data_IF_347809337599
#
_entry.id   IF_347809337599
#
_cell.length_a   1.000
_cell.length_b   1.000
_cell.length_c   1.000
_cell.angle_alpha   90.00
_cell.angle_beta   90.00
_cell.angle_gamma   90.00
#
_symmetry.space_group_name_H-M   'P 1'
#
loop_
_entity.id
_entity.type
_entity.pdbx_description
1 polymer ?
#
# COMPACT_ATOMS: atom_id res chain seq x y z
N UNK A 1 -31.14 -11.06 -15.72
CA UNK A 1 -30.47 -11.01 -17.37
C UNK A 1 -31.41 -11.22 -18.04
N UNK A 2 -32.56 -11.06 -18.75
CA UNK A 2 -33.61 -11.00 -20.06
C UNK A 2 -33.96 -10.23 -20.97
N UNK A 3 -33.52 -8.71 -20.23
CA UNK A 3 -34.01 -7.69 -21.00
C UNK A 3 -33.13 -7.01 -22.06
N UNK A 4 -31.39 -6.88 -21.97
CA UNK A 4 -30.78 -6.58 -22.88
C UNK A 4 -31.04 -6.60 -24.25
N UNK A 5 -31.75 -8.26 -24.51
CA UNK A 5 -31.63 -9.09 -26.06
C UNK A 5 -32.85 -8.69 -26.88
N UNK A 6 -33.78 -7.15 -26.37
CA UNK A 6 -34.81 -6.76 -27.37
C UNK A 6 -34.96 -5.81 -28.07
N UNK A 7 -33.87 -5.08 -27.46
CA UNK A 7 -33.21 -3.70 -28.36
C UNK A 7 -32.32 -3.76 -29.43
N UNK A 8 -32.04 -5.00 -29.78
CA UNK A 8 -30.27 -5.15 -30.85
C UNK A 8 -31.12 -5.82 -32.16
N UNK A 9 -32.57 -6.34 -31.62
CA UNK A 9 -33.46 -6.77 -33.03
C UNK A 9 -34.20 -5.41 -33.82
N UNK A 10 -34.05 -4.38 -33.22
CA UNK A 10 -35.19 -3.48 -33.83
C UNK A 10 -34.45 -2.37 -34.85
N UNK A 11 -32.71 -2.44 -34.62
CA UNK A 11 -31.96 -1.61 -35.29
C UNK A 11 -31.52 -1.98 -36.59
N UNK A 12 -31.64 -3.82 -37.21
CA UNK A 12 -31.26 -4.21 -38.25
C UNK A 12 -32.27 -4.36 -39.60
N UNK A 13 -33.29 -4.01 -38.95
CA UNK A 13 -34.79 -4.01 -39.85
C UNK A 13 -34.88 -2.34 -40.64
N UNK A 14 -33.83 -1.54 -40.46
CA UNK A 14 -34.64 -0.79 -40.98
C UNK A 14 -33.04 -0.05 -42.37
N UNK A 15 -32.29 -1.39 -42.44
CA UNK A 15 -31.32 -1.07 -43.51
C UNK A 15 -31.60 -1.33 -45.15
N UNK A 16 -32.47 -1.48 -45.31
CA UNK A 16 -32.92 -2.06 -46.70
C UNK A 16 -33.65 -1.16 -47.02
N UNK A 17 -33.63 0.32 -46.99
CA UNK A 17 -34.27 1.06 -48.14
C UNK A 17 -33.54 2.44 -48.53
N UNK A 18 -33.00 2.34 -49.90
CA UNK A 18 -32.33 2.82 -51.17
C UNK A 18 -31.79 4.45 -50.60
N UNK A 19 -30.68 5.29 -50.53
CA UNK A 19 -30.57 6.51 -50.38
C UNK A 19 -29.94 6.69 -51.50
N UNK A 20 -30.35 6.93 -52.70
CA UNK A 20 -29.87 7.44 -54.11
C UNK A 20 -30.28 8.90 -54.75
N UNK A 21 -31.46 9.20 -53.62
CA UNK A 21 -32.30 10.05 -53.88
C UNK A 21 -32.24 11.88 -52.86
N UNK A 22 -31.40 11.85 -52.17
CA UNK A 22 -31.57 12.63 -50.92
C UNK A 22 -29.95 13.01 -50.42
N UNK A 23 -29.04 12.84 -51.46
CA UNK A 23 -27.63 13.05 -51.13
C UNK A 23 -27.42 14.88 -51.75
N UNK A 24 -28.56 15.26 -52.34
CA UNK A 24 -27.91 16.81 -52.70
C UNK A 24 -28.62 18.08 -51.81
N UNK A 25 -29.66 17.70 -51.24
CA UNK A 25 -30.01 18.61 -50.28
C UNK A 25 -29.29 18.68 -49.04
N UNK A 26 -28.99 17.71 -48.67
CA UNK A 26 -28.18 17.77 -47.29
C UNK A 26 -26.66 18.19 -47.01
N UNK A 27 -26.42 18.19 -49.15
CA UNK A 27 -25.22 19.33 -49.04
C UNK A 27 -25.21 20.75 -48.77
N UNK A 28 -26.23 20.96 -49.58
CA UNK A 28 -26.37 22.78 -49.24
C UNK A 28 -26.87 23.09 -47.82
N UNK A 29 -27.24 22.46 -47.08
CA UNK A 29 -27.67 22.67 -45.76
C UNK A 29 -26.12 22.43 -44.74
N UNK A 30 -25.19 22.15 -44.79
CA UNK A 30 -24.08 21.73 -44.72
C UNK A 30 -23.23 23.23 -44.57
N UNK A 31 -23.25 23.72 -45.81
CA UNK A 31 -22.62 24.96 -45.65
C UNK A 31 -22.48 26.21 -45.18
N UNK A 32 -24.06 25.87 -44.10
CA UNK A 32 -24.04 27.29 -43.26
C UNK A 32 -23.65 27.18 -42.40
N UNK A 33 -23.04 26.03 -41.60
CA UNK A 33 -23.22 25.79 -40.24
C UNK A 33 -21.82 25.85 -39.78
N UNK A 34 -21.01 25.77 -40.60
CA UNK A 34 -19.13 25.46 -40.23
C UNK A 34 -18.79 26.78 -40.05
N UNK A 35 -18.85 28.09 -39.21
CA UNK A 35 -18.04 29.08 -38.79
C UNK A 35 -16.71 28.44 -38.79
N UNK A 36 -15.35 28.92 -39.50
CA UNK A 36 -14.44 28.69 -39.97
C UNK A 36 -13.80 29.07 -38.58
N UNK A 37 -13.64 28.03 -37.49
CA UNK A 37 -12.88 28.42 -35.80
C UNK A 37 -11.29 28.79 -36.19
N UNK A 38 -11.02 29.84 -36.43
CA UNK A 38 -9.63 30.44 -36.40
C UNK A 38 -8.56 30.10 -35.88
N UNK A 39 -7.65 29.32 -37.22
CA UNK A 39 -6.86 29.18 -36.24
C UNK A 39 -5.77 29.50 -35.59
N UNK A 40 -5.75 30.62 -35.24
CA UNK A 40 -5.36 31.65 -34.24
C UNK A 40 -5.98 30.80 -32.98
N UNK A 41 -7.03 30.25 -32.45
CA UNK A 41 -7.59 29.69 -31.40
C UNK A 41 -7.29 28.65 -31.03
N UNK A 42 -6.60 27.62 -32.01
CA UNK A 42 -6.33 26.53 -32.07
C UNK A 42 -4.83 26.80 -31.05
N UNK A 43 -4.41 27.50 -31.27
CA UNK A 43 -2.59 27.56 -31.40
C UNK A 43 -2.55 27.98 -29.50
N UNK A 44 -3.67 29.39 -29.38
CA UNK A 44 -3.43 29.84 -27.93
C UNK A 44 -3.96 28.89 -26.99
N UNK A 45 -5.04 27.41 -27.17
CA UNK A 45 -5.13 26.89 -26.68
C UNK A 45 -4.26 25.45 -26.13
N UNK A 46 -3.44 25.09 -27.35
CA UNK A 46 -2.77 24.57 -27.28
C UNK A 46 -1.17 24.87 -26.18
N UNK A 47 -0.93 26.64 -26.25
CA UNK A 47 0.11 27.11 -25.45
C UNK A 47 -0.34 26.75 -23.75
N UNK A 48 -2.46 27.02 -23.82
CA UNK A 48 -2.37 27.40 -22.56
C UNK A 48 -2.59 25.72 -21.60
N UNK A 49 -3.03 24.44 -22.52
CA UNK A 49 -2.69 23.36 -22.07
C UNK A 49 -0.99 23.01 -21.66
N UNK A 50 0.13 23.31 -22.70
CA UNK A 50 1.64 22.98 -22.09
C UNK A 50 1.55 23.76 -20.49
N UNK A 51 1.00 24.82 -20.49
CA UNK A 51 1.73 25.84 -19.39
C UNK A 51 0.53 24.76 -17.76
N UNK A 52 -0.06 24.49 -18.31
CA UNK A 52 -1.11 23.85 -17.45
C UNK A 52 -0.42 22.49 -16.92
N UNK A 53 0.02 21.34 -17.98
CA UNK A 53 0.69 20.03 -18.11
C UNK A 53 1.91 20.81 -16.98
N UNK A 54 2.90 21.85 -17.66
CA UNK A 54 3.73 22.16 -16.60
C UNK A 54 3.92 22.53 -15.49
N UNK A 55 2.84 23.16 -15.42
CA UNK A 55 2.54 23.92 -13.70
C UNK A 55 2.32 22.41 -12.70
N UNK A 56 1.41 21.68 -13.26
CA UNK A 56 1.38 20.04 -12.78
C UNK A 56 2.10 19.39 -12.61
N UNK A 57 3.15 19.72 -13.31
CA UNK A 57 4.13 18.37 -13.32
C UNK A 57 5.04 18.79 -12.04
N UNK A 58 5.48 20.42 -12.26
CA UNK A 58 6.12 20.71 -11.25
C UNK A 58 5.33 21.14 -9.80
N UNK A 59 4.53 21.02 -9.99
CA UNK A 59 3.42 20.88 -8.18
C UNK A 59 3.70 19.38 -7.84
N UNK A 60 3.34 18.44 -8.53
CA UNK A 60 3.70 17.55 -8.69
C UNK A 60 4.80 16.93 -7.53
N UNK A 61 6.19 17.42 -8.43
CA UNK A 61 7.41 16.96 -8.22
C UNK A 61 7.64 17.74 -6.69
N UNK A 62 7.22 19.32 -6.63
CA UNK A 62 7.57 19.29 -4.99
C UNK A 62 6.67 18.84 -4.22
N UNK A 63 5.45 18.12 -4.10
CA UNK A 63 4.72 17.56 -3.70
C UNK A 63 5.59 15.86 -3.12
N UNK A 64 6.41 15.41 -3.79
CA UNK A 64 6.96 14.39 -3.87
C UNK A 64 8.19 14.69 -3.06
N UNK A 65 9.34 15.67 -3.43
CA UNK A 65 10.30 15.89 -2.75
C UNK A 65 9.88 16.88 -1.36
N UNK A 66 8.87 17.42 -0.92
CA UNK A 66 8.05 17.12 0.76
C UNK A 66 8.18 16.50 1.44
N UNK A 67 7.03 15.63 0.39
CA UNK A 67 6.58 13.68 1.13
C UNK A 67 7.79 13.45 1.89
N UNK A 68 9.49 13.02 0.92
CA UNK A 68 10.30 12.39 0.84
C UNK A 68 11.02 13.47 2.03
N UNK A 69 11.17 14.56 2.15
CA UNK A 69 11.86 15.09 2.87
C UNK A 69 11.57 15.32 4.28
N UNK A 70 9.74 15.16 4.96
CA UNK A 70 9.40 15.09 5.79
C UNK A 70 9.86 13.82 6.51
N UNK A 71 9.56 12.52 5.66
CA UNK A 71 9.83 11.03 6.06
C UNK A 71 11.06 11.05 6.67
N UNK A 72 12.35 11.25 5.64
CA UNK A 72 13.08 11.77 5.84
C UNK A 72 14.27 12.27 6.98
N UNK A 73 13.39 13.52 7.49
CA UNK A 73 13.40 14.61 8.72
C UNK A 73 12.59 13.45 9.79
N UNK A 74 11.77 13.31 10.01
CA UNK A 74 10.91 12.10 10.87
C UNK A 74 11.99 10.85 11.38
N UNK A 75 12.08 10.10 10.45
CA UNK A 75 13.52 9.20 10.27
C UNK A 75 14.64 9.26 11.23
N UNK A 76 15.16 10.54 10.56
CA UNK A 76 16.19 11.21 11.56
C UNK A 76 16.02 11.83 12.99
N UNK A 77 15.07 12.27 12.97
CA UNK A 77 14.42 12.54 14.24
C UNK A 77 14.49 10.87 15.14
N UNK A 78 14.11 10.56 14.97
CA UNK A 78 13.62 9.01 15.57
C UNK A 78 14.94 8.80 15.92
N UNK A 79 15.91 8.33 14.90
CA UNK A 79 17.28 7.92 15.43
C UNK A 79 17.82 8.69 16.16
N UNK A 80 17.90 10.33 16.37
CA UNK A 80 18.48 11.23 16.81
C UNK A 80 18.13 11.39 18.32
N UNK A 81 16.84 10.67 18.38
CA UNK A 81 16.69 10.93 19.83
C UNK A 81 16.48 9.66 20.44
N UNK A 82 16.54 8.39 20.01
CA UNK A 82 16.90 7.07 20.13
C UNK A 82 18.04 6.92 21.19
N UNK A 83 18.35 6.59 22.25
CA UNK A 83 19.30 6.59 23.35
C UNK A 83 19.52 4.95 23.83
N UNK A 84 20.50 4.50 23.12
CA UNK A 84 20.78 3.13 23.12
C UNK A 84 21.60 2.76 24.26
N UNK A 85 20.88 1.77 25.09
CA UNK A 85 21.75 1.03 26.12
C UNK A 85 22.61 -0.30 25.47
N UNK A 86 23.84 0.27 25.65
CA UNK A 86 24.77 -1.20 24.76
C UNK A 86 25.07 -2.42 25.35
N UNK A 87 24.28 -2.24 26.35
CA UNK A 87 24.41 -3.91 27.20
C UNK A 87 22.99 -4.57 27.57
N UNK A 88 21.91 -4.07 26.41
CA UNK A 88 20.98 -4.79 26.22
C UNK A 88 21.25 -5.36 25.00
N UNK A 89 20.71 -7.06 25.10
CA UNK A 89 21.12 -7.89 24.25
C UNK A 89 20.30 -7.37 22.55
N UNK A 90 19.63 -6.83 22.10
CA UNK A 90 18.93 -6.27 21.17
C UNK A 90 20.57 -5.48 20.45
N UNK A 91 20.96 -4.72 21.72
CA UNK A 91 22.30 -3.76 20.84
C UNK A 91 23.25 -4.72 20.19
N UNK A 92 23.33 -5.69 21.11
CA UNK A 92 25.16 -6.66 21.08
C UNK A 92 24.41 -7.58 20.01
N UNK A 93 22.90 -7.96 19.28
CA UNK A 93 22.67 -8.78 18.47
C UNK A 93 22.75 -9.68 18.48
N UNK A 94 22.38 -10.59 19.76
CA UNK A 94 21.88 -11.92 20.19
C UNK A 94 21.08 -12.34 19.62
N UNK A 95 21.15 -13.71 19.16
CA UNK A 95 20.26 -14.59 18.11
C UNK A 95 18.47 -14.66 18.99
N UNK A 96 17.99 -14.11 18.80
CA UNK A 96 16.22 -13.50 19.53
C UNK A 96 16.19 -15.03 19.51
N UNK A 97 15.92 -16.02 19.07
CA UNK A 97 15.77 -18.07 18.98
C UNK A 97 16.37 -18.27 20.74
N UNK A 98 17.60 -17.51 20.79
CA UNK A 98 18.13 -17.89 22.37
C UNK A 98 17.06 -18.14 23.30
N UNK A 99 16.57 -19.33 24.05
CA UNK A 99 16.27 -19.95 25.21
C UNK A 99 15.60 -18.99 26.26
N UNK A 100 16.01 -17.92 26.60
CA UNK A 100 16.22 -16.96 27.36
C UNK A 100 15.51 -15.48 26.68
N UNK A 101 16.15 -15.25 25.96
CA UNK A 101 16.21 -13.49 25.09
C UNK A 101 14.61 -13.02 25.49
N UNK A 102 13.65 -13.59 25.25
CA UNK A 102 12.26 -12.70 24.51
C UNK A 102 12.01 -12.65 26.93
N UNK A 103 11.91 -13.70 27.01
CA UNK A 103 11.60 -14.32 28.47
C UNK A 103 12.30 -13.47 29.77
N UNK A 104 13.79 -13.12 29.55
CA UNK A 104 14.06 -11.97 30.13
C UNK A 104 13.60 -10.73 29.66
N UNK A 105 13.12 -10.21 28.90
CA UNK A 105 12.70 -8.42 28.09
C UNK A 105 11.10 -8.86 29.18
N UNK A 106 10.63 -9.52 29.16
CA UNK A 106 9.46 -9.77 29.42
C UNK A 106 8.93 -9.76 30.88
N UNK A 107 10.30 -10.35 31.93
CA UNK A 107 10.44 -10.48 33.78
C UNK A 107 10.36 -9.03 33.41
N UNK A 108 11.47 -8.31 32.83
CA UNK A 108 12.53 -6.65 33.21
C UNK A 108 11.32 -6.00 32.81
N UNK A 109 10.91 -6.32 31.50
CA UNK A 109 9.51 -4.55 31.38
C UNK A 109 8.08 -4.81 31.61
N UNK A 110 7.84 -6.45 31.69
CA UNK A 110 6.42 -6.55 31.85
C UNK A 110 5.78 -6.61 32.66
N UNK A 111 6.48 -7.02 34.12
CA UNK A 111 6.35 -7.52 35.18
C UNK A 111 4.84 -6.44 36.11
N UNK A 112 4.64 -5.35 35.21
CA UNK A 112 3.92 -4.48 36.07
C UNK A 112 2.55 -4.46 35.18
N UNK A 113 2.34 -4.88 34.09
CA UNK A 113 1.61 -4.62 32.45
C UNK A 113 0.49 -5.72 32.40
N UNK A 114 0.44 -7.18 33.24
CA UNK A 114 0.54 -8.19 32.85
C UNK A 114 -1.41 -8.30 33.38
N UNK A 115 -2.13 -7.01 32.82
CA UNK A 115 -3.72 -6.69 33.24
C UNK A 115 -4.41 -7.14 31.89
N UNK A 116 -4.97 -8.57 31.79
CA UNK A 116 -5.95 -8.34 31.06
C UNK A 116 -6.32 -9.15 30.04
N UNK A 117 -5.59 -10.19 29.43
CA UNK A 117 -6.91 -10.53 28.31
C UNK A 117 -7.42 -11.87 29.00
N UNK A 118 -7.61 -11.72 30.43
CA UNK A 118 -8.35 -12.69 30.91
C UNK A 118 -10.02 -12.60 30.29
N UNK A 119 -10.38 -14.06 29.88
CA UNK A 119 -11.66 -14.24 29.48
C UNK A 119 -12.13 -14.69 28.37
N UNK A 120 -11.62 -14.61 27.15
CA UNK A 120 -12.72 -15.15 25.83
C UNK A 120 -11.35 -16.05 25.08
N UNK A 121 -11.71 -17.36 24.53
CA UNK A 121 -11.15 -17.79 23.74
C UNK A 121 -11.47 -16.91 22.26
N UNK A 122 -11.13 -16.06 22.19
CA UNK A 122 -10.60 -15.39 20.33
C UNK A 122 -10.61 -16.21 19.35
N UNK A 123 -11.33 -16.92 19.14
CA UNK A 123 -11.49 -17.85 17.80
C UNK A 123 -11.87 -16.92 16.96
N UNK A 124 -11.15 -16.93 16.10
CA UNK A 124 -10.67 -15.99 14.47
C UNK A 124 -10.86 -16.83 13.09
N UNK A 125 -11.68 -16.21 12.08
CA UNK A 125 -11.51 -17.06 10.77
C UNK A 125 -10.17 -16.44 10.08
N UNK A 126 -9.11 -17.37 9.61
CA UNK A 126 -7.83 -16.86 8.69
C UNK A 126 -8.98 -16.39 7.32
N UNK A 127 -8.75 -15.77 6.63
CA UNK A 127 -9.06 -14.55 5.69
C UNK A 127 -7.83 -15.20 4.42
N UNK A 128 -6.52 -15.35 5.03
CA UNK A 128 -5.14 -15.35 3.91
C UNK A 128 -4.28 -16.09 4.42
N UNK A 129 -3.39 -17.07 4.17
CA UNK A 129 -2.69 -18.31 4.63
C UNK A 129 -1.84 -17.16 5.10
N UNK A 130 -1.26 -17.87 6.44
CA UNK A 130 -0.10 -17.27 7.04
C UNK A 130 0.97 -18.24 6.90
N UNK A 131 2.12 -17.89 6.72
CA UNK A 131 3.60 -18.93 6.49
C UNK A 131 4.63 -18.45 7.81
N UNK A 132 4.91 -19.19 8.54
CA UNK A 132 5.97 -19.41 9.62
C UNK A 132 7.85 -20.13 9.01
N UNK A 133 8.73 -19.49 10.02
CA UNK A 133 9.87 -19.97 9.05
C UNK A 133 10.69 -20.13 10.02
N UNK A 134 11.58 -20.78 9.99
CA UNK A 134 13.08 -21.03 10.24
C UNK A 134 14.05 -20.00 10.67
N UNK A 135 14.05 -18.93 9.80
CA UNK A 135 14.82 -17.80 9.91
C UNK A 135 14.21 -16.57 9.14
N UNK A 136 14.26 -15.20 9.38
CA UNK A 136 14.12 -13.95 8.50
C UNK A 136 14.94 -13.82 7.14
N UNK A 137 14.24 -15.25 6.36
CA UNK A 137 15.20 -15.08 4.91
C UNK A 137 14.13 -15.19 3.79
N UNK A 138 13.45 -14.25 2.74
CA UNK A 138 13.02 -14.29 2.05
C UNK A 138 12.65 -15.80 0.77
N UNK A 139 14.30 -16.27 0.88
CA UNK A 139 14.08 -17.44 0.45
C UNK A 139 13.83 -19.36 0.74
N UNK A 140 13.45 -19.13 2.05
CA UNK A 140 13.37 -20.43 2.68
C UNK A 140 11.44 -20.87 2.59
N UNK A 141 11.51 -22.16 2.20
CA UNK A 141 10.53 -22.33 2.38
C UNK A 141 10.05 -22.37 4.16
N UNK A 142 8.25 -22.37 3.95
CA UNK A 142 7.71 -21.87 5.40
C UNK A 142 7.95 -23.40 6.04
N UNK A 143 8.14 -23.55 7.29
CA UNK A 143 7.77 -24.50 8.18
C UNK A 143 6.63 -25.13 8.79
N UNK A 144 5.19 -23.87 8.78
CA UNK A 144 4.17 -23.89 8.90
C UNK A 144 3.46 -23.03 8.08
N UNK A 145 2.47 -23.58 7.88
CA UNK A 145 1.61 -22.69 7.10
C UNK A 145 0.36 -22.80 7.54
N UNK A 146 -0.55 -21.87 8.06
CA UNK A 146 -1.94 -21.94 8.74
C UNK A 146 -2.88 -21.83 6.96
N UNK A 147 -3.82 -22.06 6.98
CA UNK A 147 -4.80 -22.62 6.06
C UNK A 147 -5.46 -21.41 6.06
N UNK A 148 -6.02 -20.53 4.79
CA UNK A 148 -7.33 -19.73 5.06
C UNK A 148 -8.63 -20.52 4.96
N UNK A 149 -9.79 -19.82 5.62
CA UNK A 149 -10.76 -20.16 6.40
C UNK A 149 -11.07 -21.06 7.53
N UNK A 150 -9.66 -21.37 7.98
CA UNK A 150 -10.21 -22.24 8.73
C UNK A 150 -10.10 -21.22 10.47
N UNK A 151 -10.94 -21.81 11.42
CA UNK A 151 -10.42 -20.68 12.76
C UNK A 151 -9.31 -21.37 13.93
N UNK A 152 -8.89 -20.24 14.34
CA UNK A 152 -7.59 -20.54 15.07
C UNK A 152 -8.00 -19.22 16.80
N UNK A 153 -7.29 -19.76 17.24
CA UNK A 153 -7.16 -19.40 18.37
C UNK A 153 -6.07 -18.45 18.96
N UNK A 154 -6.48 -17.48 19.77
CA UNK A 154 -4.88 -16.98 20.91
C UNK A 154 -4.84 -17.56 21.79
N UNK A 155 -4.07 -18.45 21.72
CA UNK A 155 -3.26 -18.69 23.46
C UNK A 155 -4.13 -18.06 24.27
N UNK A 156 -4.29 -17.54 25.15
CA UNK A 156 -4.00 -16.57 26.56
C UNK A 156 -4.21 -17.25 27.66
N UNK A 157 -4.11 -18.26 27.57
CA UNK A 157 -4.31 -18.93 29.58
C UNK A 157 -2.65 -19.40 29.48
N UNK A 158 -1.66 -19.55 28.74
CA UNK A 158 -0.23 -19.90 28.65
C UNK A 158 0.70 -18.82 28.89
N UNK A 159 1.20 -19.12 30.32
CA UNK A 159 2.31 -17.79 30.91
C UNK A 159 3.18 -17.40 29.92
N UNK A 160 3.43 -18.14 27.84
CA UNK A 160 3.81 -17.62 27.00
C UNK A 160 2.41 -16.81 26.17
N UNK A 161 1.65 -16.21 26.76
CA UNK A 161 0.40 -15.61 26.00
C UNK A 161 1.29 -14.38 25.39
N UNK A 162 2.34 -13.83 25.74
CA UNK A 162 2.98 -12.42 25.13
C UNK A 162 4.01 -12.91 24.24
N UNK A 163 3.91 -13.92 23.59
CA UNK A 163 4.52 -14.38 22.37
C UNK A 163 3.53 -14.60 21.10
N UNK A 164 2.37 -14.40 21.74
CA UNK A 164 1.74 -15.71 20.48
C UNK A 164 0.89 -14.57 19.38
N UNK A 165 1.10 -14.85 17.90
CA UNK A 165 -0.06 -14.38 17.15
C UNK A 165 0.67 -12.72 16.80
N UNK A 166 -0.72 -11.68 16.84
CA UNK A 166 -0.26 -10.39 17.04
C UNK A 166 0.97 -9.50 18.38
N UNK A 167 1.02 -10.49 18.99
CA UNK A 167 1.86 -10.00 20.26
C UNK A 167 3.12 -10.57 19.58
N UNK A 168 3.87 -10.56 18.46
CA UNK A 168 5.12 -10.79 18.37
C UNK A 168 6.15 -9.81 18.47
N UNK A 169 7.27 -9.85 18.72
CA UNK A 169 8.47 -9.56 18.79
C UNK A 169 9.70 -8.72 17.91
N UNK A 170 9.95 -7.55 17.47
CA UNK A 170 10.74 -6.94 16.55
C UNK A 170 11.76 -8.09 16.20
N UNK A 171 12.62 -8.31 14.70
CA UNK A 171 13.60 -8.81 14.87
C UNK A 171 14.77 -7.76 14.09
N UNK A 172 15.88 -8.43 13.83
CA UNK A 172 16.99 -7.41 12.82
C UNK A 172 16.41 -6.99 11.48
N UNK A 173 15.59 -8.00 11.33
CA UNK A 173 16.01 -7.91 9.38
C UNK A 173 13.73 -7.17 9.65
N UNK A 174 13.85 -6.04 8.34
CA UNK A 174 12.82 -4.95 8.47
C UNK A 174 11.61 -6.36 7.85
N UNK A 175 10.61 -6.20 8.15
CA UNK A 175 9.61 -6.70 8.50
C UNK A 175 9.07 -7.97 8.83
N UNK A 176 10.30 -8.38 9.08
CA UNK A 176 10.12 -9.83 10.01
C UNK A 176 9.68 -9.98 11.83
N UNK A 177 9.21 -10.75 12.14
CA UNK A 177 8.65 -10.79 13.38
C UNK A 177 8.71 -12.40 14.12
N UNK A 178 9.18 -12.50 15.14
CA UNK A 178 9.55 -13.37 15.62
C UNK A 178 8.52 -13.87 16.85
N UNK A 179 7.46 -14.91 16.96
CA UNK A 179 5.95 -15.17 17.45
C UNK A 179 6.07 -16.58 17.36
N UNK A 180 5.24 -16.79 18.86
CA UNK A 180 3.92 -18.05 18.18
C UNK A 180 3.18 -18.22 17.58
N UNK A 181 3.13 -19.44 16.87
CA UNK A 181 1.88 -19.46 15.60
C UNK A 181 0.44 -19.28 16.71
N UNK A 182 -0.50 -18.81 15.86
CA UNK A 182 -1.86 -18.90 16.02
C UNK A 182 -2.24 -20.31 16.35
N UNK A 183 -2.90 -21.32 16.93
CA UNK A 183 -3.19 -22.23 16.94
C UNK A 183 -4.72 -22.62 16.57
N UNK A 184 -4.74 -23.81 15.82
CA UNK A 184 -5.94 -24.23 15.13
C UNK A 184 -7.17 -24.65 15.87
N UNK A 185 -8.21 -23.98 15.94
CA UNK A 185 -9.48 -24.21 17.05
C UNK A 185 -9.64 -25.70 16.91
N UNK A 186 -9.76 -26.52 18.23
CA UNK A 186 -9.97 -27.58 18.31
C UNK A 186 -8.73 -28.84 18.57
N UNK A 187 -7.43 -27.90 17.66
CA UNK A 187 -5.95 -28.82 18.22
C UNK A 187 -5.29 -27.93 19.08
N UNK A 188 -5.51 -28.01 20.66
CA UNK A 188 -5.00 -27.15 21.29
C UNK A 188 -4.00 -27.53 22.15
N UNK A 189 -3.25 -28.14 21.33
CA UNK A 189 -1.51 -28.85 21.70
C UNK A 189 -0.75 -27.77 21.91
N UNK A 190 0.11 -27.42 22.97
CA UNK A 190 1.03 -26.50 22.77
C UNK A 190 2.05 -26.13 22.48
N UNK A 191 1.51 -25.46 20.95
CA UNK A 191 2.44 -25.01 20.30
C UNK A 191 3.35 -24.20 21.01
N UNK A 192 5.20 -24.48 21.72
CA UNK A 192 5.33 -23.19 22.27
C UNK A 192 6.65 -22.46 21.82
N UNK A 193 6.98 -23.06 20.75
CA UNK A 193 7.61 -22.76 19.62
C UNK A 193 7.68 -21.65 18.61
N UNK A 194 8.66 -20.77 19.06
CA UNK A 194 8.24 -19.51 18.21
C UNK A 194 9.26 -19.55 16.62
N UNK A 195 8.67 -18.95 15.49
CA UNK A 195 9.01 -18.52 14.71
C UNK A 195 9.19 -17.50 14.16
N UNK A 196 9.70 -17.15 12.69
CA UNK A 196 9.53 -16.34 12.23
C UNK A 196 8.47 -15.96 11.31
N UNK A 197 7.97 -14.75 11.03
CA UNK A 197 6.85 -14.27 10.57
C UNK A 197 6.77 -12.60 9.81
N UNK A 198 6.06 -12.92 8.19
CA UNK A 198 6.03 -11.44 7.88
C UNK A 198 5.57 -10.74 8.46
N UNK A 199 5.45 -9.72 9.27
CA UNK A 199 4.70 -8.44 9.82
C UNK A 199 3.54 -8.11 8.75
N UNK A 200 3.83 -8.16 7.50
CA UNK A 200 2.53 -8.01 6.66
C UNK A 200 1.43 -9.06 7.04
N UNK A 201 1.68 -9.93 7.21
CA UNK A 201 0.36 -11.09 7.12
C UNK A 201 0.03 -11.32 8.58
N UNK A 202 0.48 -10.70 9.23
CA UNK A 202 -0.69 -10.54 10.82
C UNK A 202 -1.41 -8.75 10.90
N UNK A 203 -1.58 -8.36 9.70
CA UNK A 203 -2.48 -7.47 9.51
C UNK A 203 -3.59 -8.03 9.07
N UNK A 204 -3.89 -8.97 8.55
CA UNK A 204 -5.49 -9.73 7.99
C UNK A 204 -6.25 -10.19 9.41
N UNK A 205 -4.86 -11.00 10.10
CA UNK A 205 -5.46 -11.64 11.55
C UNK A 205 -5.66 -10.59 12.43
N UNK A 206 -5.13 -9.23 12.50
CA UNK A 206 -5.18 -8.49 13.27
C UNK A 206 -6.91 -7.79 13.00
N UNK A 207 -6.92 -7.48 11.83
CA UNK A 207 -8.74 -6.74 11.10
C UNK A 207 -9.49 -7.76 11.39
N UNK A 208 -9.59 -9.00 11.98
CA UNK A 208 -10.70 -9.98 12.12
C UNK A 208 -10.78 -10.17 13.46
N UNK A 209 -9.42 -10.41 14.32
CA UNK A 209 -9.47 -10.01 16.15
C UNK A 209 -10.11 -9.19 16.24
N UNK A 210 -9.97 -7.82 16.19
CA UNK A 210 -10.31 -6.74 16.19
C UNK A 210 -12.02 -6.60 16.07
N UNK A 211 -12.62 -7.09 15.02
CA UNK A 211 -13.74 -7.30 15.10
C UNK A 211 -14.65 -8.23 15.46
N UNK A 212 -14.05 -9.48 15.91
CA UNK A 212 -14.56 -10.41 16.75
C UNK A 212 -14.60 -9.58 17.95
N UNK A 213 -13.40 -9.42 18.94
CA UNK A 213 -13.40 -8.87 19.83
C UNK A 213 -14.13 -7.40 20.57
N UNK A 214 -14.67 -6.76 19.66
CA UNK A 214 -15.20 -5.55 19.95
C UNK A 214 -13.66 -4.32 20.69
N UNK A 215 -12.74 -5.03 20.36
CA UNK A 215 -11.56 -4.49 21.01
C UNK A 215 -11.30 -2.75 20.22
N UNK A 216 -11.63 -1.77 21.24
CA UNK A 216 -11.11 -0.39 21.31
C UNK A 216 -9.95 -0.27 21.66
N UNK A 217 -9.54 0.40 20.57
CA UNK A 217 -8.18 0.68 19.58
C UNK A 217 -8.02 2.29 20.25
N UNK A 218 -6.83 2.42 21.57
CA UNK A 218 -7.12 3.53 22.17
C UNK A 218 -6.86 4.99 20.48
N UNK A 219 -7.32 5.77 21.19
CA UNK A 219 -7.76 6.87 20.31
C UNK A 219 -6.28 7.44 19.44
N UNK A 220 -6.18 7.41 17.99
CA UNK A 220 -4.93 7.91 17.54
C UNK A 220 -3.80 6.72 17.13
N UNK A 221 -4.45 5.29 17.82
CA UNK A 221 -3.71 3.64 17.64
C UNK A 221 -4.28 3.47 15.98
N UNK A 222 -3.27 3.03 14.81
CA UNK A 222 -3.76 2.16 13.61
C UNK A 222 -3.25 0.96 13.59
N UNK A 223 -4.08 -0.04 12.42
CA UNK A 223 -3.29 -1.24 13.01
C UNK A 223 -1.83 -1.72 12.76
N UNK A 224 -1.06 -0.55 11.95
CA UNK A 224 0.26 -1.06 11.79
C UNK A 224 1.25 -0.78 13.83
N UNK A 225 0.25 0.04 13.91
CA UNK A 225 0.74 1.41 15.10
C UNK A 225 0.59 -0.10 16.54
N UNK A 226 -0.43 -0.79 16.26
CA UNK A 226 -1.04 -2.05 17.14
C UNK A 226 0.05 -3.07 16.95
N UNK A 227 0.44 -3.46 15.90
CA UNK A 227 1.93 -4.64 15.36
C UNK A 227 2.37 -4.02 16.18
N UNK A 228 3.21 -2.71 16.09
CA UNK A 228 4.41 -2.37 16.98
C UNK A 228 4.73 -1.76 18.04
N UNK A 229 3.99 -2.04 18.76
CA UNK A 229 3.54 -1.68 20.18
C UNK A 229 4.69 -2.04 21.29
N UNK A 230 5.60 -3.43 20.95
CA UNK A 230 6.69 -3.83 21.22
C UNK A 230 7.79 -2.78 20.77
N UNK A 231 7.51 -2.75 19.88
CA UNK A 231 9.38 -2.17 18.96
C UNK A 231 8.89 -0.58 19.45
N UNK A 232 8.15 0.30 19.77
CA UNK A 232 8.00 1.40 20.35
C UNK A 232 8.03 1.44 22.15
N UNK A 233 8.21 -0.02 22.72
CA UNK A 233 7.85 0.24 23.68
C UNK A 233 9.75 -0.15 24.21
N UNK A 234 10.80 -0.77 22.77
CA UNK A 234 11.79 -1.40 23.23
C UNK A 234 12.57 -0.53 22.73
N UNK A 235 11.83 1.08 22.17
CA UNK A 235 12.54 2.26 21.50
C UNK A 235 12.79 3.52 23.19
N UNK A 236 11.34 3.24 23.80
CA UNK A 236 11.51 4.03 24.77
C UNK A 236 12.46 3.80 25.91
N UNK A 237 12.57 2.29 26.13
CA UNK A 237 13.27 1.82 27.23
C UNK A 237 15.11 2.16 26.32
N UNK A 238 15.26 2.46 25.47
CA UNK A 238 16.29 2.15 24.77
C UNK A 238 17.41 1.18 24.36
N UNK A 239 16.33 -0.27 24.78
CA UNK A 239 16.85 -1.57 24.37
C UNK A 239 17.01 -1.52 22.78
N UNK A 240 16.02 -1.44 21.95
CA UNK A 240 15.86 -1.42 20.70
C UNK A 240 15.50 -0.49 19.65
N UNK A 241 16.13 0.21 18.24
CA UNK A 241 15.21 0.68 17.48
C UNK A 241 14.96 -0.13 16.14
N UNK A 242 13.58 -0.45 16.24
CA UNK A 242 13.39 -1.61 15.48
C UNK A 242 13.53 -0.87 13.75
N UNK A 243 13.74 -1.17 12.93
CA UNK A 243 13.59 -0.59 11.72
C UNK A 243 12.72 -0.99 11.17
N UNK A 244 11.50 -1.69 11.29
CA UNK A 244 10.25 -1.54 11.53
C UNK A 244 9.27 0.02 12.24
N UNK A 245 10.56 0.92 12.90
CA UNK A 245 9.89 1.83 13.00
C UNK A 245 9.90 3.07 11.77
N UNK A 246 10.89 2.65 11.18
CA UNK A 246 11.52 3.74 10.35
C UNK A 246 10.27 3.65 9.28
N UNK A 247 10.13 4.63 8.52
CA UNK A 247 9.04 5.48 7.74
C UNK A 247 9.74 4.89 6.17
N UNK A 248 9.06 4.16 5.32
CA UNK A 248 9.71 3.85 3.99
C UNK A 248 9.69 5.48 3.61
N UNK A 249 10.98 5.56 2.62
CA UNK A 249 11.13 6.91 2.29
C UNK A 249 10.52 6.83 0.88
N UNK A 250 10.00 6.01 0.46
CA UNK A 250 9.05 5.54 -1.02
C UNK A 250 8.23 4.77 -0.28
N UNK A 251 6.74 5.39 -0.76
CA UNK A 251 5.51 4.76 -0.35
C UNK A 251 4.75 4.67 -0.98
N UNK A 252 3.93 3.78 -1.54
CA UNK A 252 2.62 3.78 -2.62
C UNK A 252 2.38 4.70 -3.34
N UNK A 253 2.13 6.00 -2.45
CA UNK A 253 1.64 7.38 -2.92
C UNK A 253 2.56 7.76 -3.58
N UNK A 254 4.10 7.83 -3.19
CA UNK A 254 5.28 8.48 -4.08
C UNK A 254 5.60 7.71 -5.23
N UNK A 255 5.46 6.28 -5.19
CA UNK A 255 5.28 5.65 -6.45
C UNK A 255 4.47 6.18 -7.79
N UNK A 256 2.97 6.33 -6.71
CA UNK A 256 2.04 6.63 -7.87
C UNK A 256 2.62 8.07 -8.68
N UNK A 257 2.69 8.83 -7.52
CA UNK A 257 2.23 10.07 -7.99
C UNK A 257 3.82 10.48 -8.92
N UNK A 258 5.19 9.60 -8.94
CA UNK A 258 6.27 9.42 -9.98
C UNK A 258 5.62 8.86 -11.17
N UNK A 259 4.74 7.99 -10.97
CA UNK A 259 4.12 7.29 -12.46
C UNK A 259 3.40 8.53 -13.16
N UNK A 260 2.23 8.82 -12.14
CA UNK A 260 1.62 10.38 -12.52
C UNK A 260 2.59 11.50 -13.41
N UNK A 261 3.67 11.87 -12.50
CA UNK A 261 4.30 12.81 -13.34
C UNK A 261 5.01 12.13 -14.31
N UNK A 262 5.61 11.50 -14.52
CA UNK A 262 5.80 10.77 -15.54
C UNK A 262 5.33 10.49 -16.75
N UNK A 263 3.87 10.13 -16.61
CA UNK A 263 2.63 10.43 -18.06
C UNK A 263 2.65 11.84 -18.53
N UNK A 264 2.47 12.80 -17.34
CA UNK A 264 2.53 13.86 -17.86
C UNK A 264 3.90 14.42 -18.67
N UNK A 265 4.95 14.06 -18.24
CA UNK A 265 5.99 14.60 -18.98
C UNK A 265 5.97 13.48 -20.29
N UNK A 266 5.05 12.92 -21.05
CA UNK A 266 5.42 11.82 -21.56
C UNK A 266 4.22 12.48 -22.94
N UNK A 267 3.07 13.40 -22.65
CA UNK A 267 2.01 13.82 -22.99
C UNK A 267 2.75 14.74 -23.65
N UNK A 268 2.95 15.72 -22.26
CA UNK A 268 3.88 17.35 -23.10
C UNK A 268 4.94 16.59 -24.16
N UNK A 269 5.53 15.59 -24.26
CA UNK A 269 6.47 15.15 -25.62
C UNK A 269 6.18 14.90 -26.60
N UNK A 270 4.95 13.85 -26.58
CA UNK A 270 3.94 13.48 -27.55
C UNK A 270 3.24 15.02 -28.30
N UNK A 271 2.29 15.32 -27.61
CA UNK A 271 2.07 16.53 -27.40
C UNK A 271 3.08 17.43 -28.44
N UNK A 272 4.55 18.27 -28.06
CA UNK A 272 4.83 19.01 -28.55
C UNK A 272 5.44 18.48 -30.23
N UNK A 273 5.88 17.82 -30.07
CA UNK A 273 6.28 16.52 -31.54
C UNK A 273 5.15 16.69 -32.32
N UNK A 274 4.12 16.70 -32.00
CA UNK A 274 2.88 16.34 -33.07
C UNK A 274 2.61 18.23 -33.55
N UNK A 275 2.41 19.46 -32.70
CA UNK A 275 2.55 20.52 -33.00
C UNK A 275 3.92 21.34 -33.75
N UNK A 276 4.67 20.39 -33.78
CA UNK A 276 5.71 20.69 -34.46
C UNK A 276 5.43 20.15 -36.16
N UNK A 277 4.61 19.16 -36.07
CA UNK A 277 4.61 18.34 -37.07
C UNK A 277 3.58 18.86 -38.20
N UNK A 278 2.27 19.32 -37.56
CA UNK A 278 1.41 20.69 -37.71
C UNK A 278 2.26 21.61 -38.44
N UNK A 279 3.17 22.53 -37.83
CA UNK A 279 3.44 23.42 -38.20
C UNK A 279 4.61 23.44 -39.09
N UNK A 280 5.10 22.47 -39.34
CA UNK A 280 5.84 22.29 -40.97
C UNK A 280 4.88 21.95 -41.99
N UNK A 281 4.14 21.25 -42.37
CA UNK A 281 2.93 20.93 -43.14
C UNK A 281 2.38 22.57 -43.34
N UNK A 282 2.53 23.36 -42.09
CA UNK A 282 1.36 24.62 -42.58
C UNK A 282 2.21 25.22 -43.31
N UNK A 283 3.87 25.65 -42.96
CA UNK A 283 4.27 26.12 -43.56
C UNK A 283 4.64 25.88 -44.71
N UNK A 284 4.95 24.36 -45.20
CA UNK A 284 5.14 24.09 -46.79
C UNK A 284 4.03 24.06 -47.40
N UNK A 285 2.50 24.04 -46.97
CA UNK A 285 1.66 24.38 -47.94
C UNK A 285 1.30 25.79 -48.42
N UNK A 286 1.68 26.86 -47.18
CA UNK A 286 1.69 28.09 -47.67
C UNK A 286 2.56 28.59 -48.83
N UNK A 287 4.37 27.84 -48.87
CA UNK A 287 5.38 28.03 -49.95
C UNK A 287 4.81 27.68 -51.43
N UNK A 288 3.86 26.95 -51.22
CA UNK A 288 3.58 25.89 -52.89
C UNK A 288 2.18 27.22 -52.93
N UNK A 289 1.59 28.00 -52.64
CA UNK A 289 0.61 29.29 -53.13
C UNK A 289 1.17 30.12 -53.62
N UNK A 290 2.53 30.76 -53.23
CA UNK A 290 3.17 31.30 -54.07
C UNK A 290 4.11 31.50 -55.09
#
# INVERSE_FOLDING_TARGET
MKDCKRILIKLIDTNNSSPLRERSSLREQQKHCCHPIKVKDEIKLSDYLYTCITVLTVFIFVCIVLRISITIWENCNLVNKFTANPDEPYQQRIPIKEKDFIDDYVYRLYAPFAVDLMGRPNTFVLKQPISYYSAPDDNLEPVITLEAGKKYIINTYDINSYKYGIQSWPTYNKGWRFVIPFVEAGNEKSVTQAYYVKLKDLFSPLKTIKKVVHYQIPKGYNNRRLLLIKDEMLYKEGCYLSPDLLKPVLDDWNIILLVIGFYLIAIKIISRAEHCTKQKIIKQTKSRRI
#
